data_IF_469366021833
#
_entry.id   IF_469366021833
#
_cell.length_a   1.000
_cell.length_b   1.000
_cell.length_c   1.000
_cell.angle_alpha   90.00
_cell.angle_beta   90.00
_cell.angle_gamma   90.00
#
_symmetry.space_group_name_H-M   'P 1'
#
loop_
_entity.id
_entity.type
_entity.pdbx_description
1 polymer ?
#
# COMPACT_ATOMS: atom_id res chain seq x y z
N UNK A 1 -14.43 33.10 -3.76
CA UNK A 1 -15.64 31.80 -3.80
C UNK A 1 -15.00 30.88 -4.82
N UNK A 2 -15.58 30.10 -3.44
CA UNK A 2 -14.26 28.88 -4.11
C UNK A 2 -15.85 27.89 -4.78
N UNK A 3 -15.58 27.66 -6.01
CA UNK A 3 -16.36 26.56 -6.39
C UNK A 3 -16.04 25.33 -6.29
N UNK A 4 -15.40 24.74 -4.95
CA UNK A 4 -15.19 23.32 -4.95
C UNK A 4 -15.89 22.65 -4.56
N UNK A 5 -17.13 22.32 -5.40
CA UNK A 5 -18.19 21.34 -4.76
C UNK A 5 -17.53 20.02 -4.71
N UNK A 6 -18.15 19.66 -3.02
CA UNK A 6 -17.85 18.52 -2.54
C UNK A 6 -18.79 17.61 -4.10
N UNK A 7 -18.00 16.18 -4.95
CA UNK A 7 -18.52 15.83 -5.54
C UNK A 7 -19.34 14.88 -4.93
N UNK A 8 -20.72 14.81 -4.95
CA UNK A 8 -21.64 13.22 -3.85
C UNK A 8 -20.78 12.19 -4.67
N UNK A 9 -21.32 11.20 -3.24
CA UNK A 9 -21.05 9.69 -3.61
C UNK A 9 -21.49 9.20 -5.14
N UNK A 10 -23.06 9.84 -5.15
CA UNK A 10 -23.59 9.69 -6.39
C UNK A 10 -22.64 9.90 -7.64
N UNK A 11 -22.46 10.86 -7.76
CA UNK A 11 -21.77 11.39 -8.97
C UNK A 11 -20.22 10.11 -9.04
N UNK A 12 -19.42 9.66 -7.84
CA UNK A 12 -18.73 9.18 -7.90
C UNK A 12 -19.00 7.44 -8.66
N UNK A 13 -19.98 7.20 -8.25
CA UNK A 13 -20.75 5.56 -9.07
C UNK A 13 -21.34 5.76 -10.06
N UNK A 14 -21.51 6.85 -10.47
CA UNK A 14 -21.93 7.61 -11.97
C UNK A 14 -20.53 7.19 -12.77
N UNK A 15 -19.61 8.02 -12.31
CA UNK A 15 -18.05 7.93 -12.72
C UNK A 15 -17.43 6.83 -12.92
N UNK A 16 -17.30 6.02 -12.06
CA UNK A 16 -17.43 4.46 -12.30
C UNK A 16 -17.92 3.96 -13.45
N UNK A 17 -19.11 3.71 -13.05
CA UNK A 17 -20.13 2.94 -14.09
C UNK A 17 -19.31 3.35 -15.58
N UNK A 18 -19.87 4.64 -15.85
CA UNK A 18 -19.25 5.24 -17.04
C UNK A 18 -17.99 4.84 -17.57
N UNK A 19 -16.98 5.16 -16.73
CA UNK A 19 -15.46 4.38 -17.00
C UNK A 19 -15.35 3.27 -17.31
N UNK A 20 -15.87 2.35 -16.46
CA UNK A 20 -16.09 0.57 -16.55
C UNK A 20 -16.72 -0.04 -17.88
N UNK A 21 -17.56 1.18 -18.36
CA UNK A 21 -18.30 1.13 -19.59
C UNK A 21 -17.43 0.92 -20.48
N UNK A 22 -17.16 2.46 -20.30
CA UNK A 22 -15.70 2.78 -21.62
C UNK A 22 -14.82 1.62 -21.65
N UNK A 23 -14.29 0.87 -20.90
CA UNK A 23 -12.87 -0.14 -21.01
C UNK A 23 -13.77 -1.39 -21.49
N UNK A 24 -14.85 -1.79 -21.10
CA UNK A 24 -15.38 -2.61 -21.54
C UNK A 24 -15.70 -2.32 -23.27
N UNK A 25 -16.53 -1.37 -23.26
CA UNK A 25 -16.64 -1.17 -25.01
C UNK A 25 -15.17 -1.41 -25.60
N UNK A 26 -13.74 -0.76 -25.01
CA UNK A 26 -12.86 -0.11 -26.06
C UNK A 26 -12.37 -1.81 -26.07
N UNK A 27 -12.50 -3.00 -24.84
CA UNK A 27 -12.12 -3.88 -24.93
C UNK A 27 -12.64 -5.13 -26.05
N UNK A 28 -14.26 -4.89 -26.09
CA UNK A 28 -15.16 -5.36 -26.98
C UNK A 28 -14.56 -5.30 -28.85
N UNK A 29 -14.40 -3.69 -28.74
CA UNK A 29 -13.67 -3.29 -30.38
C UNK A 29 -12.69 -4.26 -30.65
N UNK A 30 -11.77 -4.29 -29.46
CA UNK A 30 -10.39 -4.51 -30.53
C UNK A 30 -10.24 -5.93 -30.29
N UNK A 31 -10.97 -7.23 -29.93
CA UNK A 31 -11.20 -7.97 -29.58
C UNK A 31 -10.85 -8.39 -30.99
N UNK A 32 -9.81 -9.66 -31.13
CA UNK A 32 -9.70 -10.66 -32.10
C UNK A 32 -10.50 -11.86 -32.06
N UNK A 33 -10.85 -11.64 -33.29
CA UNK A 33 -12.59 -13.08 -33.32
C UNK A 33 -11.97 -14.45 -32.95
N UNK A 34 -10.72 -14.97 -33.20
CA UNK A 34 -10.24 -15.95 -32.61
C UNK A 34 -9.75 -16.40 -30.93
N UNK A 35 -9.83 -15.19 -29.73
CA UNK A 35 -9.91 -15.63 -28.80
C UNK A 35 -11.26 -15.65 -27.87
N UNK A 36 -12.34 -15.73 -28.82
CA UNK A 36 -13.76 -16.42 -28.30
C UNK A 36 -13.81 -17.91 -27.98
N UNK A 37 -12.59 -18.05 -26.93
CA UNK A 37 -12.98 -19.55 -25.99
C UNK A 37 -11.90 -19.58 -25.14
N UNK A 38 -12.46 -18.46 -24.21
CA UNK A 38 -12.15 -18.81 -22.83
C UNK A 38 -13.43 -19.03 -21.98
N UNK A 39 -13.72 -20.13 -22.00
CA UNK A 39 -14.88 -20.56 -21.24
C UNK A 39 -15.08 -20.24 -19.82
N UNK A 40 -15.64 -20.02 -18.66
CA UNK A 40 -15.91 -20.06 -17.33
C UNK A 40 -14.74 -20.35 -16.86
N UNK A 41 -13.87 -19.86 -16.80
CA UNK A 41 -12.79 -19.98 -15.95
C UNK A 41 -12.65 -19.03 -14.74
N UNK A 42 -13.07 -19.37 -13.74
CA UNK A 42 -13.60 -18.34 -12.41
C UNK A 42 -11.78 -17.84 -12.48
N UNK A 43 -11.42 -16.51 -12.94
CA UNK A 43 -10.31 -15.99 -12.34
C UNK A 43 -9.96 -16.47 -11.28
N UNK A 44 -9.12 -17.28 -10.91
CA UNK A 44 -8.86 -17.71 -9.87
C UNK A 44 -7.68 -16.70 -9.09
N UNK A 45 -8.26 -15.61 -8.66
CA UNK A 45 -7.86 -14.23 -7.74
C UNK A 45 -6.67 -15.06 -6.86
N UNK A 46 -6.09 -15.90 -7.03
CA UNK A 46 -5.75 -16.07 -6.51
C UNK A 46 -3.84 -15.53 -6.18
N UNK A 47 -4.12 -14.63 -6.55
CA UNK A 47 -2.57 -13.59 -6.47
C UNK A 47 -2.38 -13.27 -4.95
N UNK A 48 -1.39 -13.85 -4.25
CA UNK A 48 -1.06 -13.36 -2.84
C UNK A 48 -0.69 -11.91 -3.66
N UNK A 49 -0.93 -10.83 -2.39
CA UNK A 49 -0.20 -9.69 -2.22
C UNK A 49 1.05 -9.30 -1.51
N UNK A 50 1.25 -10.84 -1.13
CA UNK A 50 2.31 -10.93 -0.44
C UNK A 50 3.56 -12.19 -1.18
N UNK A 51 4.59 -12.14 -1.01
CA UNK A 51 5.71 -13.06 -1.61
C UNK A 51 5.71 -14.58 -0.52
N UNK A 52 5.80 -15.78 -0.79
CA UNK A 52 5.43 -16.84 -0.29
C UNK A 52 6.75 -17.24 0.85
N UNK A 53 7.50 -16.83 0.58
CA UNK A 53 8.62 -16.03 1.77
C UNK A 53 8.29 -15.78 3.04
N UNK A 54 8.67 -16.97 4.08
CA UNK A 54 8.25 -16.14 5.37
C UNK A 54 8.97 -15.30 5.76
N UNK A 55 8.47 -14.31 6.97
CA UNK A 55 9.23 -12.84 7.17
C UNK A 55 10.25 -13.93 8.24
N UNK A 56 11.89 -12.92 8.34
CA UNK A 56 12.57 -13.57 9.05
C UNK A 56 12.12 -13.34 10.58
N UNK A 57 12.55 -14.35 11.44
CA UNK A 57 11.88 -13.92 12.83
C UNK A 57 13.49 -12.83 13.53
N UNK A 58 12.54 -11.90 14.07
CA UNK A 58 13.67 -10.76 15.00
C UNK A 58 13.84 -10.79 16.32
N UNK A 59 14.73 -12.43 16.72
CA UNK A 59 15.04 -13.04 17.62
C UNK A 59 16.49 -12.51 17.09
N UNK A 60 16.99 -12.31 18.68
CA UNK A 60 18.89 -11.59 18.76
C UNK A 60 18.70 -9.82 17.71
N UNK A 61 17.37 -9.58 17.57
CA UNK A 61 17.61 -8.11 17.40
C UNK A 61 17.58 -7.32 18.33
N UNK A 62 19.02 -6.46 18.73
CA UNK A 62 19.34 -5.37 20.11
C UNK A 62 18.93 -4.29 19.69
N UNK A 63 18.94 -3.08 20.36
CA UNK A 63 19.52 -1.91 20.94
C UNK A 63 20.04 -1.78 19.58
N UNK A 64 19.80 -0.82 18.56
CA UNK A 64 20.59 -0.29 17.36
C UNK A 64 20.08 1.10 16.91
N UNK A 65 20.41 2.58 17.27
CA UNK A 65 20.19 3.60 17.29
C UNK A 65 20.65 3.89 15.80
N UNK A 66 21.47 3.40 15.06
CA UNK A 66 21.16 3.94 13.33
C UNK A 66 20.37 3.36 12.42
N UNK A 67 20.40 1.84 12.45
CA UNK A 67 18.99 1.03 12.24
C UNK A 67 17.48 2.00 12.49
N UNK A 68 17.62 2.15 13.87
CA UNK A 68 16.17 2.63 14.47
C UNK A 68 15.60 4.00 13.30
N UNK A 69 16.84 4.89 13.20
CA UNK A 69 17.10 6.00 12.21
C UNK A 69 16.16 5.96 11.38
N UNK A 70 17.07 5.03 10.59
CA UNK A 70 17.03 4.33 9.10
C UNK A 70 15.50 4.03 8.68
N UNK A 71 14.81 3.01 9.59
CA UNK A 71 13.69 2.41 9.79
C UNK A 71 12.37 2.63 10.10
N UNK A 72 12.58 4.07 11.08
CA UNK A 72 11.16 5.04 11.66
C UNK A 72 10.58 5.86 10.89
N UNK A 73 11.10 6.23 9.80
CA UNK A 73 10.14 7.06 8.80
C UNK A 73 9.51 6.00 8.11
N UNK A 74 9.77 4.80 7.66
CA UNK A 74 8.79 3.42 6.89
C UNK A 74 7.55 3.47 8.12
N UNK A 75 7.91 3.32 9.53
CA UNK A 75 6.68 2.74 10.10
C UNK A 75 5.93 4.13 9.93
N UNK A 76 5.20 4.97 9.99
CA UNK A 76 4.70 6.06 10.52
C UNK A 76 4.79 7.51 10.02
N UNK A 77 5.66 7.91 9.02
CA UNK A 77 5.56 8.77 7.94
C UNK A 77 4.48 8.98 7.06
N UNK A 78 5.22 10.07 6.35
CA UNK A 78 3.65 10.36 4.94
C UNK A 78 4.01 9.49 3.91
N UNK A 79 4.96 8.56 3.69
CA UNK A 79 5.41 7.77 2.80
C UNK A 79 5.71 6.18 3.89
N UNK A 80 4.84 6.01 4.58
CA UNK A 80 5.36 5.07 5.29
C UNK A 80 3.86 3.54 5.72
N UNK A 81 4.28 2.72 5.91
CA UNK A 81 3.12 1.75 5.91
C UNK A 81 2.01 2.53 6.43
N UNK A 82 1.86 2.83 7.70
CA UNK A 82 0.60 3.84 8.49
C UNK A 82 -0.53 4.41 7.13
N UNK A 83 0.42 5.19 6.40
CA UNK A 83 -0.33 5.78 5.34
C UNK A 83 -1.18 5.02 4.15
N UNK A 84 -0.14 3.97 3.71
CA UNK A 84 -0.83 2.89 3.01
C UNK A 84 -1.70 1.98 3.44
N UNK A 85 -1.72 1.58 4.83
CA UNK A 85 -2.96 1.04 5.86
C UNK A 85 -3.86 1.61 5.23
N UNK A 86 -4.37 3.31 5.55
CA UNK A 86 -5.02 3.90 5.49
C UNK A 86 -5.69 4.45 4.15
N UNK A 87 -4.81 4.32 2.98
CA UNK A 87 -4.90 4.99 1.76
C UNK A 87 -5.69 3.76 1.34
N UNK A 88 -4.95 2.45 0.83
CA UNK A 88 -5.88 1.42 0.58
C UNK A 88 -7.29 0.22 1.13
N UNK A 89 -7.15 1.44 2.74
CA UNK A 89 -8.99 1.36 3.05
C UNK A 89 -9.69 1.79 2.73
N UNK A 90 -9.37 3.12 2.62
CA UNK A 90 -9.77 4.22 2.09
C UNK A 90 -11.00 3.93 0.68
N UNK A 91 -10.15 3.50 -0.18
CA UNK A 91 -9.95 3.42 -1.60
C UNK A 91 -10.66 2.01 -1.49
N UNK A 92 -10.62 1.46 -0.85
CA UNK A 92 -11.53 -0.23 -0.91
C UNK A 92 -13.26 0.28 -0.39
N UNK A 93 -13.16 1.01 0.42
CA UNK A 93 -14.29 1.47 0.63
C UNK A 93 -15.26 1.77 -0.48
N UNK A 94 -14.30 3.12 -0.96
CA UNK A 94 -15.24 3.71 -2.25
C UNK A 94 -15.37 2.21 -3.58
N UNK A 95 -14.35 1.71 -3.85
CA UNK A 95 -15.15 0.73 -4.98
C UNK A 95 -15.74 -0.28 -5.01
N UNK A 96 -15.35 -0.92 -3.14
CA UNK A 96 -16.70 -2.03 -2.77
C UNK A 96 -18.28 -0.62 -2.90
N UNK A 97 -18.34 0.38 -2.13
CA UNK A 97 -19.32 0.65 -2.28
C UNK A 97 -19.88 1.29 -4.18
N UNK A 98 -19.05 1.48 -5.21
CA UNK A 98 -19.29 1.53 -6.42
C UNK A 98 -19.54 0.47 -6.91
N UNK A 99 -19.40 -1.08 -6.48
CA UNK A 99 -19.54 -1.87 -6.92
C UNK A 99 -18.45 -3.00 -7.60
N UNK A 100 -17.36 -2.25 -7.76
CA UNK A 100 -16.23 -2.48 -8.23
C UNK A 100 -15.48 -3.26 -7.27
N UNK A 101 -16.00 -4.96 -6.85
CA UNK A 101 -15.72 -5.43 -6.03
C UNK A 101 -14.78 -6.55 -6.53
N UNK A 102 -13.36 -6.74 -7.57
CA UNK A 102 -12.56 -6.96 -8.27
C UNK A 102 -11.37 -6.44 -7.41
N UNK A 103 -11.47 -4.73 -7.93
CA UNK A 103 -10.60 -3.93 -7.21
C UNK A 103 -10.79 -3.35 -5.94
N UNK A 104 -12.26 -3.85 -5.12
CA UNK A 104 -11.88 -3.59 -3.66
C UNK A 104 -11.16 -4.66 -2.85
N UNK A 105 -11.68 -6.03 -3.43
CA UNK A 105 -10.92 -7.01 -2.90
C UNK A 105 -9.27 -7.09 -3.14
N UNK A 106 -8.85 -6.20 -4.39
CA UNK A 106 -7.75 -6.55 -4.58
C UNK A 106 -6.68 -5.63 -3.52
N UNK A 107 -7.82 -4.16 -3.25
CA UNK A 107 -6.80 -3.25 -2.58
C UNK A 107 -7.26 -3.88 -0.51
N UNK A 108 -8.26 -4.69 -0.47
CA UNK A 108 -8.19 -5.08 0.48
C UNK A 108 -7.30 -5.72 0.72
N UNK A 109 -6.60 -6.79 -0.10
CA UNK A 109 -5.66 -7.62 0.18
C UNK A 109 -4.18 -7.14 0.31
N UNK A 110 -4.22 -5.88 -0.34
CA UNK A 110 -3.01 -5.11 -0.18
C UNK A 110 -3.04 -4.30 1.64
N UNK A 111 -4.08 -3.79 1.46
CA UNK A 111 -4.32 -3.46 3.10
C UNK A 111 -4.03 -4.28 3.96
N UNK A 112 -4.09 -5.58 3.60
CA UNK A 112 -3.83 -6.89 4.57
C UNK A 112 -2.58 -6.81 5.12
N UNK A 113 -1.99 -6.57 3.61
CA UNK A 113 -0.23 -7.01 3.56
C UNK A 113 0.29 -5.56 4.49
N UNK A 114 -0.20 -4.33 3.94
CA UNK A 114 1.20 -3.01 4.51
C UNK A 114 0.65 -3.11 6.31
N UNK A 115 -1.18 -3.87 6.88
CA UNK A 115 -0.72 -3.95 7.87
C UNK A 115 -0.04 -4.76 8.95
N UNK A 116 0.61 -6.06 7.79
CA UNK A 116 1.04 -6.63 8.56
C UNK A 116 3.10 -6.34 8.43
N UNK A 117 3.39 -5.60 6.95
CA UNK A 117 4.55 -4.20 7.59
C UNK A 117 4.55 -3.85 8.50
N UNK A 118 3.50 -2.98 8.94
CA UNK A 118 3.49 -2.00 9.83
C UNK A 118 3.53 -2.56 11.51
N UNK A 119 3.31 -3.89 11.33
CA UNK A 119 2.74 -4.97 12.83
C UNK A 119 4.76 -5.22 12.66
N UNK A 120 5.10 -5.63 11.66
CA UNK A 120 6.48 -6.17 11.90
C UNK A 120 7.76 -4.62 12.05
N UNK A 121 7.44 -3.44 11.07
CA UNK A 121 8.27 -2.27 11.73
C UNK A 121 8.45 -1.86 12.97
N UNK A 122 6.92 -2.27 13.78
CA UNK A 122 6.58 -1.64 15.11
C UNK A 122 6.93 -2.70 16.31
N UNK A 123 7.67 -4.16 15.71
CA UNK A 123 7.95 -4.41 16.47
C UNK A 123 9.49 -4.49 16.46
N UNK A 124 10.08 -4.37 15.28
CA UNK A 124 11.69 -3.89 15.27
C UNK A 124 11.65 -2.83 15.84
N UNK A 125 11.27 -1.51 15.37
CA UNK A 125 11.14 -0.45 16.11
C UNK A 125 11.81 -0.68 17.92
N UNK A 126 10.48 -1.74 18.45
CA UNK A 126 10.96 -1.54 19.57
C UNK A 126 11.96 -2.67 19.85
N UNK A 127 12.38 -3.76 19.75
CA UNK A 127 13.91 -4.22 19.86
C UNK A 127 14.97 -3.64 19.35
N UNK A 128 14.55 -2.25 18.26
CA UNK A 128 15.80 -1.26 18.51
C UNK A 128 16.14 -0.07 19.28
N UNK A 129 14.94 -0.54 20.33
CA UNK A 129 14.95 0.77 21.79
C UNK A 129 14.06 1.86 22.02
N UNK A 130 13.15 1.86 20.99
CA UNK A 130 12.06 3.06 21.00
C UNK A 130 11.02 1.82 21.28
N UNK A 131 10.16 2.36 21.68
CA UNK A 131 8.41 2.45 21.34
C UNK A 131 8.14 2.65 20.60
N UNK A 132 7.05 1.96 19.96
CA UNK A 132 6.26 2.01 18.26
C UNK A 132 5.11 3.50 18.14
N UNK A 133 5.54 4.05 18.39
CA UNK A 133 4.66 5.26 18.43
C UNK A 133 4.32 5.83 16.78
N UNK A 134 3.16 6.42 16.64
CA UNK A 134 3.02 7.00 15.23
C UNK A 134 3.51 7.96 15.27
N UNK A 135 4.48 8.40 14.86
CA UNK A 135 5.57 9.40 14.88
C UNK A 135 6.11 9.46 13.88
N UNK A 136 6.40 10.38 12.67
CA UNK A 136 7.91 10.64 11.91
C UNK A 136 8.80 10.55 12.37
N UNK A 137 9.64 10.94 13.41
CA UNK A 137 10.91 10.82 14.13
C UNK A 137 10.64 9.98 15.47
N UNK A 138 11.79 9.22 15.94
CA UNK A 138 12.23 8.48 16.98
C UNK A 138 13.46 9.34 17.36
N UNK A 139 14.00 9.39 18.46
CA UNK A 139 12.76 9.61 19.77
C UNK A 139 12.39 10.94 20.21
N UNK A 140 11.36 11.06 20.59
CA UNK A 140 10.61 12.23 20.90
C UNK A 140 11.10 13.94 21.53
N UNK A 141 10.60 14.93 20.97
CA UNK A 141 9.14 15.29 20.78
C UNK A 141 8.80 15.45 19.53
N UNK A 142 7.48 15.22 19.41
CA UNK A 142 7.05 14.11 18.29
C UNK A 142 6.38 14.81 17.80
N UNK A 143 6.09 14.71 16.14
CA UNK A 143 4.97 15.05 15.03
C UNK A 143 4.68 13.48 15.01
N UNK A 144 3.07 13.81 15.91
CA UNK A 144 2.75 12.36 15.56
C UNK A 144 1.98 12.72 14.21
N UNK A 145 1.62 11.29 13.96
CA UNK A 145 1.35 10.87 12.45
C UNK A 145 -0.29 11.73 12.31
N UNK A 146 0.10 12.20 11.27
CA UNK A 146 -1.19 12.84 10.51
C UNK A 146 -1.57 12.39 9.24
N UNK A 147 -3.08 12.06 8.99
CA UNK A 147 -3.79 11.17 8.28
C UNK A 147 -3.46 12.50 6.32
N UNK A 148 -3.14 13.45 6.89
CA UNK A 148 -3.22 14.39 5.72
C UNK A 148 -2.48 13.92 4.42
N UNK A 149 -1.59 13.14 4.85
CA UNK A 149 -0.70 12.41 3.50
C UNK A 149 -1.91 10.95 2.33
N UNK A 150 -2.61 10.72 2.99
CA UNK A 150 -3.51 10.06 2.83
C UNK A 150 -4.11 10.62 1.43
N UNK A 151 -3.78 10.42 -0.08
CA UNK A 151 -4.64 10.42 -1.12
C UNK A 151 -5.85 10.01 -1.04
N UNK A 152 -7.25 10.98 -0.76
CA UNK A 152 -8.20 10.95 -0.53
C UNK A 152 -8.82 11.43 -1.63
N UNK A 153 -8.15 11.14 -3.12
CA UNK A 153 -8.64 11.10 -4.60
C UNK A 153 -10.16 10.72 -4.51
N UNK A 154 -11.14 11.23 -5.26
CA UNK A 154 -12.32 10.36 -5.76
C UNK A 154 -12.43 9.69 -7.15
N UNK A 155 -11.20 10.05 -8.05
CA UNK A 155 -11.36 9.84 -9.05
C UNK A 155 -10.25 8.55 -9.40
N UNK A 156 -11.48 7.51 -10.07
CA UNK A 156 -10.31 5.81 -10.15
C UNK A 156 -9.10 6.27 -10.62
N UNK A 157 -8.85 6.57 -11.54
CA UNK A 157 -7.75 6.38 -12.36
C UNK A 157 -6.82 7.04 -11.26
N UNK A 158 -7.15 8.62 -11.33
CA UNK A 158 -6.09 9.02 -10.34
C UNK A 158 -5.58 8.16 -9.02
N UNK A 159 -6.84 7.29 -8.35
CA UNK A 159 -6.36 6.20 -7.24
C UNK A 159 -5.55 5.05 -7.85
N UNK A 160 -5.78 5.12 -8.34
CA UNK A 160 -4.72 3.99 -8.90
C UNK A 160 -3.47 4.44 -9.12
N UNK A 161 -3.21 5.67 -9.77
CA UNK A 161 -1.89 6.71 -10.14
C UNK A 161 -1.01 6.69 -9.19
N UNK A 162 -1.98 7.43 -7.40
CA UNK A 162 -1.38 7.69 -6.34
C UNK A 162 -0.26 6.59 -5.98
N UNK A 163 -1.66 5.20 -6.17
CA UNK A 163 -0.66 4.02 -5.39
C UNK A 163 0.38 3.46 -6.42
N UNK A 164 0.91 3.11 -7.31
CA UNK A 164 1.76 2.79 -8.18
C UNK A 164 2.67 3.81 -7.32
N UNK A 165 2.51 4.89 -7.40
CA UNK A 165 3.75 5.81 -7.17
C UNK A 165 4.21 6.21 -6.04
N UNK A 166 3.23 5.47 -4.99
CA UNK A 166 3.45 5.32 -3.45
C UNK A 166 4.04 3.81 -3.19
N UNK A 167 3.78 2.76 -3.86
CA UNK A 167 4.57 1.64 -4.50
C UNK A 167 5.82 1.86 -4.93
N UNK A 168 6.15 2.60 -5.76
CA UNK A 168 7.39 2.97 -6.39
C UNK A 168 8.65 3.35 -5.09
N UNK A 169 7.55 4.67 -4.80
CA UNK A 169 8.37 4.98 -3.37
C UNK A 169 9.15 4.42 -2.31
N UNK A 170 7.95 3.59 -2.10
CA UNK A 170 8.11 2.80 -1.12
C UNK A 170 9.71 1.61 -1.51
N UNK A 171 9.97 0.90 -2.54
CA UNK A 171 10.41 0.27 -3.23
C UNK A 171 11.63 0.87 -3.14
N UNK A 172 12.16 2.23 -3.55
CA UNK A 172 13.29 3.17 -4.03
C UNK A 172 13.65 3.03 -2.39
N UNK A 173 12.87 3.56 -1.21
CA UNK A 173 13.06 3.64 -0.22
C UNK A 173 13.36 2.84 0.90
N UNK A 174 12.82 1.68 0.79
CA UNK A 174 13.54 0.34 1.23
C UNK A 174 14.89 0.25 0.30
N UNK A 175 15.36 0.32 -0.61
CA UNK A 175 16.36 -0.15 -1.56
C UNK A 175 17.68 1.24 -0.67
N UNK A 176 17.05 2.21 -0.65
CA UNK A 176 17.88 3.13 0.03
C UNK A 176 18.31 3.06 1.62
N UNK A 177 17.28 2.28 1.70
CA UNK A 177 17.46 1.80 3.36
C UNK A 177 18.66 0.31 3.50
N UNK A 178 18.35 -0.22 3.05
CA UNK A 178 19.30 -1.63 2.76
C UNK A 178 21.00 -1.41 2.13
N UNK A 179 21.31 -0.32 0.91
CA UNK A 179 22.12 0.41 1.18
C UNK A 179 23.04 0.81 2.37
N UNK A 180 22.49 1.37 3.39
CA UNK A 180 22.92 2.06 4.66
C UNK A 180 22.57 1.09 5.96
N UNK A 181 21.89 -0.09 5.80
CA UNK A 181 22.09 -0.94 7.09
C UNK A 181 23.17 -1.51 7.15
N UNK A 182 23.71 -1.80 8.11
CA UNK A 182 24.83 -2.48 8.81
C UNK A 182 24.74 -3.75 9.33
N UNK A 183 23.39 -3.65 10.05
CA UNK A 183 23.14 -4.60 11.10
C UNK A 183 21.96 -5.87 10.00
N UNK A 184 22.69 -7.05 9.99
CA UNK A 184 22.53 -8.11 8.79
C UNK A 184 20.84 -8.53 8.64
N UNK A 185 20.41 -8.34 10.22
CA UNK A 185 18.75 -9.08 10.40
C UNK A 185 18.00 -7.81 10.22
N UNK A 186 18.03 -7.02 10.61
CA UNK A 186 17.64 -6.00 10.69
C UNK A 186 17.50 -5.71 8.41
N UNK A 187 18.69 -5.63 7.91
CA UNK A 187 18.35 -5.55 6.23
C UNK A 187 17.57 -6.73 5.85
N UNK A 188 17.55 -7.89 6.49
CA UNK A 188 17.10 -9.31 5.60
C UNK A 188 15.32 -9.01 6.14
N UNK A 189 14.89 -8.50 7.10
CA UNK A 189 13.52 -8.24 7.40
C UNK A 189 13.16 -7.38 6.55
N UNK A 190 14.26 -5.68 5.64
CA UNK A 190 13.23 -4.60 5.45
C UNK A 190 13.47 -5.48 3.59
N UNK A 191 14.41 -6.48 3.25
CA UNK A 191 14.19 -6.70 2.36
C UNK A 191 13.44 -7.76 1.69
N UNK A 192 12.87 -8.17 2.78
CA UNK A 192 11.42 -9.14 3.06
C UNK A 192 10.16 -8.30 2.61
N UNK A 193 10.20 -7.51 3.33
CA UNK A 193 9.35 -6.06 3.16
C UNK A 193 9.26 -5.61 1.82
N UNK A 194 10.06 -5.32 1.40
CA UNK A 194 10.49 -4.82 -0.14
C UNK A 194 10.58 -5.87 -1.15
N UNK A 195 10.23 -7.08 -0.81
CA UNK A 195 9.72 -7.76 -1.79
C UNK A 195 8.15 -7.98 -1.96
N UNK A 196 7.79 -7.58 -0.84
CA UNK A 196 5.98 -7.53 -0.66
C UNK A 196 5.54 -6.23 -1.65
N UNK A 197 5.95 -5.43 -1.95
CA UNK A 197 5.98 -3.79 -2.05
C UNK A 197 6.25 -4.29 -3.72
N UNK A 198 7.21 -4.84 -4.48
CA UNK A 198 7.28 -5.61 -5.59
C UNK A 198 6.29 -6.30 -6.29
N UNK A 199 5.53 -6.95 -5.91
CA UNK A 199 4.09 -7.62 -6.01
C UNK A 199 2.48 -6.91 -5.75
N UNK A 200 2.74 -5.12 -4.91
CA UNK A 200 1.53 -4.82 -5.57
C UNK A 200 1.40 -3.87 -6.59
#
# INVERSE_FOLDING_TARGET
MDENKDMEIRDISRIFEETVKAEKCAAESNADPSLRHCGESACDCGKTCASDIAYPALDGIGEDPAALKLISPAYAGNEGELTAVLQYIYQHILFDHAGCKDYADILLKVAITEMKHLEILGSLILRLGAAPVYSYLPPYPINYYSAHAVSYSKVPQKMILDDIEAEQCAIDTYTKMLCRLKNERVAAVIQRIRMDEEMH
#
